data_IF_138563717626
#
_entry.id   IF_138563717626
#
_cell.length_a   1.000
_cell.length_b   1.000
_cell.length_c   1.000
_cell.angle_alpha   90.00
_cell.angle_beta   90.00
_cell.angle_gamma   90.00
#
_symmetry.space_group_name_H-M   'P 1'
#
loop_
_entity.id
_entity.type
_entity.pdbx_description
1 polymer ?
#
# COMPACT_ATOMS: atom_id res chain seq x y z
N UNK A 1 -9.36 -0.36 18.27
CA UNK A 1 -8.71 -1.28 19.13
C UNK A 1 -7.75 -2.39 18.55
N UNK A 2 -8.17 -2.22 16.81
CA UNK A 2 -7.34 -3.59 16.58
C UNK A 2 -5.72 -3.10 16.46
N UNK A 3 -5.04 -1.99 16.70
CA UNK A 3 -4.28 -1.98 16.96
C UNK A 3 -3.21 -2.60 18.22
N UNK A 4 -3.89 -2.35 19.43
CA UNK A 4 -2.95 -2.96 20.22
C UNK A 4 -3.23 -4.59 20.18
N UNK A 5 -3.81 -5.23 19.48
CA UNK A 5 -3.59 -6.95 19.25
C UNK A 5 -2.67 -6.99 18.16
N UNK A 6 -2.32 -6.32 16.89
CA UNK A 6 -1.59 -6.31 16.42
C UNK A 6 0.28 -5.77 16.91
N UNK A 7 0.55 -4.81 17.87
CA UNK A 7 1.42 -4.50 18.41
C UNK A 7 1.84 -5.70 19.48
N UNK A 8 0.74 -6.54 19.90
CA UNK A 8 1.43 -7.14 20.99
C UNK A 8 1.49 -8.98 20.08
N UNK A 9 1.42 -8.83 19.11
CA UNK A 9 1.61 -9.89 17.94
C UNK A 9 3.19 -9.77 17.51
N UNK A 10 3.57 -9.92 16.24
CA UNK A 10 4.50 -10.17 15.83
C UNK A 10 4.63 -8.93 14.55
N UNK A 11 4.83 -7.34 15.02
CA UNK A 11 5.10 -6.44 14.17
C UNK A 11 6.61 -6.04 13.93
N UNK A 12 7.52 -5.12 13.23
CA UNK A 12 8.21 -4.61 13.16
C UNK A 12 8.64 -2.99 12.93
N UNK A 13 9.00 -2.65 14.06
CA UNK A 13 8.74 -1.06 13.62
C UNK A 13 10.57 -0.55 12.83
N UNK A 14 10.27 0.24 11.94
CA UNK A 14 11.37 -0.01 11.32
C UNK A 14 11.99 2.38 11.42
N UNK A 15 13.33 2.31 11.77
CA UNK A 15 14.14 3.32 11.94
C UNK A 15 14.26 4.11 10.89
N UNK A 16 15.12 3.14 10.35
CA UNK A 16 15.79 3.81 9.08
C UNK A 16 15.40 3.32 7.30
N UNK A 17 15.38 3.99 6.39
CA UNK A 17 15.40 3.66 5.31
C UNK A 17 16.69 4.13 4.20
N UNK A 18 16.60 3.14 3.71
CA UNK A 18 17.98 3.28 2.81
C UNK A 18 17.26 3.25 1.39
N UNK A 19 17.69 3.85 0.07
CA UNK A 19 17.36 4.02 -1.23
C UNK A 19 18.13 4.47 -1.60
N UNK A 20 18.39 3.19 -2.95
CA UNK A 20 19.57 3.69 -4.05
C UNK A 20 19.91 3.13 -5.32
N UNK A 21 20.89 3.94 -6.22
CA UNK A 21 20.29 3.65 -7.57
C UNK A 21 21.33 2.67 -7.89
N UNK A 22 20.44 1.26 -8.57
CA UNK A 22 21.80 0.12 -9.31
C UNK A 22 22.58 0.75 -10.25
N UNK A 23 22.66 1.96 -11.31
CA UNK A 23 23.06 2.29 -12.48
C UNK A 23 23.80 3.46 -12.20
N UNK A 24 24.45 3.75 -10.58
CA UNK A 24 25.14 5.18 -10.38
C UNK A 24 25.71 5.13 -8.74
N UNK A 25 25.84 6.65 -8.22
CA UNK A 25 25.75 6.34 -6.75
C UNK A 25 25.13 7.39 -6.34
N UNK A 26 23.85 7.44 -6.59
CA UNK A 26 22.61 8.15 -6.10
C UNK A 26 22.22 7.43 -4.65
N UNK A 27 22.18 8.15 -3.76
CA UNK A 27 21.99 7.54 -2.34
C UNK A 27 20.99 8.36 -1.33
N UNK A 28 19.95 8.26 -0.69
CA UNK A 28 19.02 8.58 0.08
C UNK A 28 19.04 8.13 1.01
N UNK A 29 19.12 8.20 2.20
CA UNK A 29 19.14 7.75 3.50
C UNK A 29 17.79 8.89 4.72
N UNK A 30 16.86 7.94 5.39
CA UNK A 30 16.07 8.64 5.84
C UNK A 30 16.04 7.91 7.15
N UNK A 31 15.69 8.77 8.30
CA UNK A 31 16.15 8.39 9.94
C UNK A 31 14.61 8.87 10.74
N UNK A 32 14.51 8.36 11.44
CA UNK A 32 13.15 8.57 11.99
C UNK A 32 13.44 9.67 12.89
N UNK A 33 14.06 9.69 13.42
CA UNK A 33 15.02 10.90 14.56
C UNK A 33 15.49 12.25 13.83
N UNK A 34 15.77 11.80 12.26
CA UNK A 34 15.95 13.22 11.59
C UNK A 34 14.43 13.68 11.88
N UNK A 35 13.20 13.47 11.63
CA UNK A 35 12.30 14.09 11.80
C UNK A 35 11.55 14.23 12.85
N UNK A 36 11.88 13.66 14.11
CA UNK A 36 11.27 14.01 15.26
C UNK A 36 10.47 12.99 15.38
N UNK A 37 10.71 11.80 14.96
CA UNK A 37 9.85 10.38 15.19
C UNK A 37 11.00 9.45 15.93
N UNK A 38 9.56 8.54 16.17
CA UNK A 38 10.07 7.31 16.68
C UNK A 38 10.61 6.46 15.73
N UNK A 39 10.01 5.85 14.79
CA UNK A 39 9.60 4.97 13.99
C UNK A 39 9.73 5.96 12.44
N UNK A 40 9.74 5.45 11.27
CA UNK A 40 9.29 5.67 10.22
C UNK A 40 8.02 5.12 10.04
N UNK A 41 8.35 3.35 10.21
CA UNK A 41 6.74 2.63 10.12
C UNK A 41 6.46 1.64 10.55
N UNK A 42 6.21 0.90 10.62
CA UNK A 42 6.08 -0.88 11.24
C UNK A 42 5.35 -1.83 10.26
N UNK A 43 6.05 -2.50 9.86
CA UNK A 43 5.42 -3.75 9.18
C UNK A 43 4.68 -4.48 9.88
N UNK A 44 3.51 -5.22 9.39
CA UNK A 44 2.84 -5.95 9.62
C UNK A 44 2.31 -6.69 8.71
N UNK A 45 2.25 -8.58 9.17
CA UNK A 45 1.70 -9.51 8.48
C UNK A 45 0.20 -8.61 8.16
N UNK A 46 -0.56 -8.89 6.75
CA UNK A 46 -1.82 -8.43 6.07
C UNK A 46 -2.89 -9.16 6.68
N UNK A 47 -2.68 -10.73 7.38
CA UNK A 47 -3.65 -11.55 7.62
C UNK A 47 -3.74 -11.10 9.29
N UNK A 48 -2.62 -10.57 9.90
CA UNK A 48 -2.21 -10.31 11.38
C UNK A 48 -3.59 -8.93 11.83
N UNK A 49 -3.64 -8.12 10.55
CA UNK A 49 -3.89 -6.90 10.45
C UNK A 49 -5.38 -7.21 10.44
N UNK A 50 -5.44 -7.76 9.04
CA UNK A 50 -6.79 -8.33 8.76
C UNK A 50 -7.56 -9.29 10.15
N UNK A 51 -7.30 -9.74 10.89
CA UNK A 51 -7.73 -10.99 11.95
C UNK A 51 -8.28 -9.94 13.26
N UNK A 52 -7.30 -9.05 13.68
CA UNK A 52 -7.25 -7.73 14.63
C UNK A 52 -8.66 -6.98 13.90
N UNK A 53 -8.79 -6.21 13.07
CA UNK A 53 -10.02 -5.29 12.52
C UNK A 53 -11.22 -5.94 12.63
N UNK A 54 -11.46 -7.51 12.02
CA UNK A 54 -12.78 -8.37 11.81
C UNK A 54 -12.66 -9.07 13.11
N UNK A 55 -11.85 -9.09 14.38
CA UNK A 55 -12.12 -9.28 15.44
C UNK A 55 -13.28 -7.70 16.09
N UNK A 56 -12.53 -6.93 16.18
CA UNK A 56 -13.39 -5.52 16.63
C UNK A 56 -14.45 -5.35 15.50
N UNK A 57 -14.83 -5.45 14.31
CA UNK A 57 -15.73 -5.49 13.94
C UNK A 57 -17.23 -6.88 14.49
N UNK A 58 -16.62 -7.68 14.52
CA UNK A 58 -17.64 -8.88 14.98
C UNK A 58 -18.20 -9.25 16.04
N UNK A 59 -17.09 -8.13 17.22
CA UNK A 59 -17.48 -7.65 18.41
C UNK A 59 -18.59 -6.37 18.57
N UNK A 60 -18.33 -5.67 17.91
CA UNK A 60 -19.33 -4.41 17.56
C UNK A 60 -20.66 -4.72 17.52
N UNK A 61 -21.49 -4.07 18.99
CA UNK A 61 -22.77 -4.41 18.95
C UNK A 61 -23.87 -3.76 17.56
N UNK A 62 -23.69 -2.69 16.90
CA UNK A 62 -24.43 -2.30 16.33
C UNK A 62 -23.72 -2.93 14.27
N UNK A 63 -22.94 -3.42 14.89
CA UNK A 63 -22.07 -4.30 13.02
C UNK A 63 -22.55 -6.04 13.32
N UNK A 64 -22.87 -6.20 12.05
CA UNK A 64 -23.73 -7.66 11.29
C UNK A 64 -22.38 -7.79 10.51
N UNK A 65 -21.98 -9.16 10.68
CA UNK A 65 -20.99 -9.39 10.15
C UNK A 65 -21.35 -10.89 9.66
N UNK A 66 -21.51 -10.82 7.64
CA UNK A 66 -22.30 -11.93 7.06
C UNK A 66 -20.63 -12.94 6.25
N UNK A 67 -20.30 -14.09 6.98
CA UNK A 67 -19.22 -14.48 6.33
C UNK A 67 -19.06 -16.15 6.59
N UNK A 68 -19.34 -16.47 5.69
CA UNK A 68 -19.25 -16.40 4.00
C UNK A 68 -20.40 -15.58 3.13
N UNK A 69 -20.06 -14.23 2.63
CA UNK A 69 -21.51 -14.12 1.71
C UNK A 69 -20.40 -13.58 0.44
N UNK A 70 -21.41 -13.93 -0.54
CA UNK A 70 -21.28 -13.36 -1.73
C UNK A 70 -21.92 -12.90 -2.87
N UNK A 71 -22.08 -11.06 -3.00
CA UNK A 71 -22.93 -10.28 -3.66
C UNK A 71 -22.94 -10.67 -4.73
N UNK A 72 -24.54 -11.31 -5.53
CA UNK A 72 -24.83 -11.48 -6.84
C UNK A 72 -25.59 -10.29 -7.14
N UNK A 73 -26.45 -9.24 -7.30
CA UNK A 73 -26.37 -8.51 -8.04
C UNK A 73 -26.87 -6.98 -6.74
N UNK A 74 -27.02 -5.60 -7.43
CA UNK A 74 -27.38 -4.85 -6.57
C UNK A 74 -28.42 -3.96 -7.73
N UNK A 75 -29.41 -3.48 -6.70
CA UNK A 75 -30.55 -2.46 -7.42
C UNK A 75 -30.77 -1.71 -6.68
N UNK A 76 -30.72 -0.39 -7.76
CA UNK A 76 -31.13 0.77 -7.06
C UNK A 76 -32.57 1.09 -6.26
N UNK A 77 -32.84 1.38 -5.38
CA UNK A 77 -34.40 1.96 -5.09
C UNK A 77 -34.25 3.43 -4.99
N UNK A 78 -35.42 3.77 -4.83
CA UNK A 78 -35.65 5.36 -4.34
C UNK A 78 -34.86 5.97 -3.27
N UNK A 79 -34.99 5.23 -1.92
CA UNK A 79 -34.00 5.49 -0.96
C UNK A 79 -33.03 4.09 -0.32
N UNK A 80 -32.23 4.18 -2.21
CA UNK A 80 -30.91 3.21 -1.55
C UNK A 80 -30.74 2.09 -2.03
N UNK A 81 -30.30 0.98 -1.68
CA UNK A 81 -29.89 0.20 -2.13
C UNK A 81 -30.67 -1.58 -2.04
N UNK A 82 -30.90 -2.27 -2.94
CA UNK A 82 -31.08 -3.48 -2.36
C UNK A 82 -30.10 -4.58 -3.17
N UNK A 83 -28.88 -5.10 -1.92
CA UNK A 83 -28.32 -6.09 -2.61
C UNK A 83 -29.01 -7.65 -2.64
N UNK A 84 -28.69 -8.65 -3.19
CA UNK A 84 -28.97 -9.93 -3.35
C UNK A 84 -27.83 -10.82 -2.96
N UNK A 85 -27.65 -11.72 -2.24
CA UNK A 85 -26.89 -12.48 -1.83
C UNK A 85 -26.72 -13.62 -2.65
N UNK A 86 -25.55 -14.28 -2.86
CA UNK A 86 -25.69 -16.48 -3.79
C UNK A 86 -26.56 -16.61 -3.11
N UNK A 87 -26.95 -16.82 -1.81
CA UNK A 87 -27.91 -17.23 -1.37
C UNK A 87 -29.31 -17.23 -1.23
N UNK A 88 -29.37 -15.87 -2.00
CA UNK A 88 -30.95 -15.38 -2.54
C UNK A 88 -31.48 -14.81 -1.06
N UNK A 89 -30.76 -14.06 -0.41
CA UNK A 89 -31.03 -13.82 1.11
C UNK A 89 -30.88 -12.33 0.45
N UNK A 90 -31.71 -10.87 0.76
CA UNK A 90 -31.69 -9.38 0.44
C UNK A 90 -31.18 -8.78 1.59
N UNK A 91 -30.59 -7.62 1.50
CA UNK A 91 -30.29 -6.77 2.54
C UNK A 91 -30.74 -5.32 1.65
N UNK A 92 -31.37 -4.43 2.40
CA UNK A 92 -31.64 -2.80 1.71
C UNK A 92 -30.47 -1.77 2.47
N UNK A 93 -29.64 -1.04 2.05
CA UNK A 93 -29.02 0.00 2.59
C UNK A 93 -29.11 1.05 1.70
N UNK A 94 -29.03 2.34 2.54
CA UNK A 94 -29.56 3.44 1.99
C UNK A 94 -27.97 4.01 1.51
N UNK A 95 -26.95 3.82 2.23
CA UNK A 95 -25.11 3.82 1.53
C UNK A 95 -24.66 2.36 1.25
N UNK A 96 -24.35 2.10 0.64
CA UNK A 96 -23.42 1.17 0.16
C UNK A 96 -22.00 1.28 -0.27
N UNK A 97 -20.83 0.89 0.41
CA UNK A 97 -19.37 1.12 0.55
C UNK A 97 -18.60 -0.42 0.01
N UNK A 98 -18.32 -0.35 -1.50
CA UNK A 98 -17.33 -0.90 -2.09
C UNK A 98 -16.14 -0.83 -1.48
N UNK A 99 -15.27 -2.10 -0.79
CA UNK A 99 -14.50 -2.70 -0.51
C UNK A 99 -13.80 -3.43 -0.94
N UNK A 100 -14.22 -4.27 -1.81
CA UNK A 100 -14.11 -5.66 -2.37
C UNK A 100 -12.97 -5.92 -3.46
N UNK A 101 -11.80 -4.87 -3.25
CA UNK A 101 -10.57 -4.97 -3.96
C UNK A 101 -10.55 -4.57 -5.55
N UNK A 102 -9.25 -5.22 -5.81
CA UNK A 102 -8.55 -4.16 -7.25
C UNK A 102 -9.88 -4.94 -8.13
N UNK A 103 -10.72 -6.25 -8.37
CA UNK A 103 -11.20 -6.71 -9.12
C UNK A 103 -12.42 -6.30 -8.45
N UNK A 104 -13.22 -5.56 -8.06
CA UNK A 104 -14.42 -5.11 -7.35
C UNK A 104 -15.94 -5.69 -8.27
N UNK A 105 -16.54 -6.16 -7.79
CA UNK A 105 -17.96 -6.42 -8.09
C UNK A 105 -18.85 -5.49 -8.15
N UNK A 106 -18.49 -4.69 -6.97
CA UNK A 106 -19.78 -3.57 -6.66
C UNK A 106 -19.45 -2.53 -7.93
N UNK A 107 -18.14 -2.20 -7.87
CA UNK A 107 -17.56 -1.69 -9.38
C UNK A 107 -18.36 -1.20 -10.58
N UNK A 108 -17.75 -2.84 -10.89
CA UNK A 108 -18.21 -3.83 -12.30
C UNK A 108 -19.97 -3.61 -12.35
N UNK A 109 -20.86 -3.66 -11.63
CA UNK A 109 -22.28 -4.03 -10.97
C UNK A 109 -22.95 -2.37 -11.20
N UNK A 110 -22.49 -1.26 -11.15
CA UNK A 110 -22.68 -0.08 -10.93
C UNK A 110 -22.01 0.80 -11.89
N UNK A 111 -20.69 -0.12 -13.60
CA UNK A 111 -20.66 0.92 -14.36
C UNK A 111 -19.50 1.45 -14.13
N UNK A 112 -18.97 1.51 -13.40
CA UNK A 112 -17.73 2.62 -12.66
C UNK A 112 -16.74 2.18 -13.40
N UNK A 113 -16.05 2.93 -14.48
CA UNK A 113 -14.96 2.38 -15.49
C UNK A 113 -13.52 3.02 -14.52
N UNK A 114 -12.77 1.96 -15.53
CA UNK A 114 -11.45 2.31 -14.55
C UNK A 114 -10.58 2.53 -15.33
N UNK A 115 -9.21 3.26 -15.21
CA UNK A 115 -7.90 3.43 -16.14
C UNK A 115 -7.31 2.59 -15.41
N UNK A 116 -6.66 1.57 -16.58
CA UNK A 116 -5.91 0.69 -15.93
C UNK A 116 -4.00 0.86 -16.76
N UNK A 117 -3.00 0.72 -15.83
CA UNK A 117 -1.83 0.82 -16.54
C UNK A 117 -1.11 -0.44 -16.18
N UNK A 118 -0.95 -1.71 -17.47
CA UNK A 118 -0.17 -2.76 -17.36
C UNK A 118 1.53 -2.36 -17.24
N UNK A 119 2.02 -2.35 -16.04
CA UNK A 119 3.23 -2.25 -16.07
C UNK A 119 4.09 -3.79 -16.93
N UNK A 120 4.17 -4.58 -17.53
CA UNK A 120 4.05 -5.11 -17.63
C UNK A 120 5.15 -5.86 -17.08
N UNK A 121 5.41 -5.73 -15.75
CA UNK A 121 6.04 -6.69 -14.46
C UNK A 121 5.60 -7.69 -13.09
N UNK A 122 6.31 -8.32 -12.79
CA UNK A 122 5.75 -8.85 -11.73
C UNK A 122 6.67 -8.51 -10.32
N UNK A 123 5.82 -8.57 -8.96
CA UNK A 123 6.74 -8.73 -7.89
C UNK A 123 6.47 -9.86 -7.73
N UNK A 124 8.19 -10.59 -7.15
CA UNK A 124 8.53 -11.82 -6.62
C UNK A 124 8.33 -10.76 -4.80
N UNK A 125 7.38 -11.85 -4.34
CA UNK A 125 7.55 -12.08 -2.71
C UNK A 125 7.72 -13.26 -1.89
N UNK A 126 8.45 -12.80 -0.91
CA UNK A 126 9.13 -14.27 0.04
C UNK A 126 10.20 -13.77 0.76
N UNK A 127 9.73 -14.17 2.24
CA UNK A 127 10.84 -13.93 3.20
C UNK A 127 12.04 -14.84 3.03
N UNK A 128 13.41 -13.80 3.51
CA UNK A 128 14.90 -14.54 3.40
C UNK A 128 15.22 -14.23 4.91
N UNK A 129 16.36 -14.95 5.29
CA UNK A 129 17.11 -14.82 6.08
C UNK A 129 18.84 -14.68 5.54
N UNK A 130 19.29 -12.93 5.99
CA UNK A 130 20.31 -12.15 5.79
C UNK A 130 21.38 -12.94 7.01
N UNK A 131 22.84 -12.66 6.42
CA UNK A 131 23.93 -12.99 7.17
C UNK A 131 24.03 -11.73 8.14
N UNK A 132 24.09 -10.94 8.11
CA UNK A 132 23.72 -9.57 8.64
C UNK A 132 22.68 -8.86 9.19
N UNK A 133 22.26 -8.48 10.20
CA UNK A 133 21.11 -8.07 10.87
C UNK A 133 20.36 -6.78 10.02
N UNK A 134 18.99 -6.61 10.19
CA UNK A 134 18.62 -5.54 9.04
C UNK A 134 18.48 -3.75 10.08
N UNK A 135 18.81 -4.07 10.41
CA UNK A 135 19.26 -2.80 11.81
C UNK A 135 17.95 -2.37 11.54
N UNK A 136 16.84 -2.62 11.77
CA UNK A 136 15.58 -1.91 11.67
C UNK A 136 15.53 -0.96 10.45
N UNK A 137 16.12 -1.26 9.12
CA UNK A 137 15.87 -0.55 8.19
C UNK A 137 15.34 -1.04 6.92
N UNK A 138 14.20 -0.07 6.56
CA UNK A 138 14.15 -0.33 5.21
C UNK A 138 15.13 -0.16 4.24
N UNK A 139 15.38 -1.43 3.60
CA UNK A 139 16.48 -1.40 2.51
C UNK A 139 15.80 -1.49 0.67
N UNK A 140 15.96 -0.50 0.03
CA UNK A 140 15.48 -0.55 -1.33
C UNK A 140 16.50 0.05 -2.28
N UNK A 141 16.76 -1.23 -3.05
CA UNK A 141 17.81 -0.90 -4.71
C UNK A 141 16.82 -0.55 -5.99
N UNK A 142 17.01 0.74 -6.57
CA UNK A 142 16.76 1.03 -7.21
C UNK A 142 16.84 -0.03 -8.83
N UNK A 143 16.68 -0.68 -9.74
CA UNK A 143 17.26 -1.04 -11.05
C UNK A 143 16.13 -0.58 -12.54
N UNK A 144 17.00 -1.02 -13.80
CA UNK A 144 16.31 -0.35 -14.37
C UNK A 144 15.21 -1.83 -14.90
N UNK A 145 15.30 -2.86 -14.13
CA UNK A 145 13.88 -3.54 -14.11
C UNK A 145 12.85 -3.52 -13.46
N UNK A 146 13.48 -3.11 -12.04
CA UNK A 146 12.21 -2.61 -11.17
C UNK A 146 13.24 -2.37 -9.40
N UNK A 147 12.33 -2.10 -8.70
CA UNK A 147 13.17 -2.08 -6.96
C UNK A 147 12.56 -3.90 -6.75
N UNK A 148 14.32 -3.70 -5.79
CA UNK A 148 14.56 -4.84 -5.06
C UNK A 148 14.39 -3.94 -3.50
N UNK A 149 13.76 -4.49 -2.78
CA UNK A 149 13.54 -4.34 -1.52
C UNK A 149 13.57 -5.22 -0.45
N UNK A 150 14.36 -5.02 0.92
CA UNK A 150 14.44 -5.83 1.95
C UNK A 150 14.05 -5.23 3.02
N UNK A 151 12.46 -5.79 3.71
CA UNK A 151 11.80 -5.12 4.59
C UNK A 151 11.64 -5.74 5.69
N UNK A 152 12.13 -4.94 7.08
CA UNK A 152 13.07 -5.65 8.79
C UNK A 152 11.90 -6.31 9.15
N UNK A 153 11.79 -7.65 8.88
CA UNK A 153 10.75 -8.47 10.25
C UNK A 153 11.75 -9.03 11.64
N UNK A 154 10.88 -8.92 12.44
CA UNK A 154 11.25 -9.66 13.83
C UNK A 154 10.32 -11.02 13.93
N UNK A 155 11.41 -11.95 14.15
CA UNK A 155 10.87 -13.39 15.27
C UNK A 155 10.45 -13.16 16.21
N UNK A 156 9.41 -14.27 16.80
CA UNK A 156 9.20 -13.77 17.84
C UNK A 156 9.92 -14.21 19.23
N UNK A 157 11.35 -14.42 18.87
CA UNK A 157 12.39 -14.77 19.75
C UNK A 157 13.58 -13.37 19.35
N UNK A 158 12.78 -12.43 18.88
CA UNK A 158 13.87 -11.23 18.05
C UNK A 158 14.56 -10.95 17.44
N UNK A 159 14.84 -12.40 16.43
CA UNK A 159 15.40 -11.89 15.41
C UNK A 159 15.52 -11.10 14.18
N UNK A 160 16.57 -10.85 14.08
CA UNK A 160 16.97 -9.65 13.12
C UNK A 160 17.17 -9.90 11.87
N UNK A 161 17.54 -11.12 11.80
CA UNK A 161 18.30 -11.30 10.54
C UNK A 161 16.92 -11.63 9.22
N UNK A 162 15.85 -11.29 9.51
CA UNK A 162 14.34 -11.70 8.43
C UNK A 162 14.52 -10.52 7.47
N UNK A 163 14.15 -10.78 6.07
CA UNK A 163 13.83 -9.70 5.78
C UNK A 163 12.34 -10.18 4.56
N UNK A 164 11.20 -9.31 4.82
CA UNK A 164 10.19 -9.30 3.72
C UNK A 164 10.59 -8.85 2.36
N UNK A 165 10.83 -9.67 1.51
CA UNK A 165 11.35 -9.28 -0.22
C UNK A 165 10.35 -9.00 -0.75
N UNK A 166 10.36 -7.63 -1.83
CA UNK A 166 9.78 -7.55 -2.42
C UNK A 166 10.32 -7.12 -3.56
N UNK A 167 10.60 -7.78 -4.81
CA UNK A 167 11.42 -7.51 -6.43
C UNK A 167 10.71 -7.63 -7.23
N UNK A 168 10.39 -6.47 -8.03
CA UNK A 168 9.90 -6.16 -9.46
C UNK A 168 10.76 -6.33 -10.09
N UNK A 169 10.40 -7.24 -11.20
CA UNK A 169 11.07 -7.31 -12.51
C UNK A 169 10.52 -7.83 -13.79
N UNK A 170 10.34 -7.40 -15.15
CA UNK A 170 9.59 -7.69 -16.39
C UNK A 170 9.49 -8.89 -15.89
N UNK A 171 8.32 -9.52 -16.52
CA UNK A 171 7.46 -10.62 -16.92
C UNK A 171 8.39 -11.85 -17.27
N UNK A 172 9.08 -11.89 -17.98
CA UNK A 172 10.41 -12.69 -18.33
C UNK A 172 11.15 -13.19 -17.21
N UNK A 173 11.66 -12.25 -16.87
CA UNK A 173 12.92 -12.40 -16.06
C UNK A 173 12.92 -12.63 -14.55
N UNK A 174 10.90 -12.43 -14.37
CA UNK A 174 10.35 -12.86 -13.03
C UNK A 174 10.16 -14.49 -13.04
N UNK A 175 9.87 -14.60 -14.46
CA UNK A 175 9.65 -16.27 -14.47
C UNK A 175 10.43 -17.21 -14.69
N UNK A 176 11.60 -16.45 -14.84
CA UNK A 176 13.28 -17.16 -15.10
C UNK A 176 14.00 -17.30 -13.66
N UNK A 177 13.48 -16.51 -12.63
CA UNK A 177 14.27 -16.21 -11.25
C UNK A 177 13.23 -17.29 -10.46
N UNK A 178 12.05 -17.22 -10.81
CA UNK A 178 11.18 -18.06 -9.83
C UNK A 178 11.28 -19.60 -10.58
N UNK A 179 11.60 -19.72 -11.62
CA UNK A 179 11.91 -20.97 -11.83
C UNK A 179 13.16 -21.75 -11.60
N UNK A 180 14.46 -20.99 -10.97
CA UNK A 180 15.41 -21.20 -10.32
C UNK A 180 15.51 -21.93 -8.86
N UNK A 181 16.53 -23.23 -8.54
CA UNK A 181 16.69 -23.76 -7.23
C UNK A 181 16.86 -22.29 -6.33
N UNK A 182 16.73 -22.59 -4.76
CA UNK A 182 16.68 -21.62 -3.93
C UNK A 182 18.04 -21.41 -3.52
N UNK A 183 19.34 -22.05 -3.87
CA UNK A 183 20.44 -21.81 -3.58
C UNK A 183 20.87 -20.79 -5.18
N UNK A 184 20.50 -21.01 -6.21
CA UNK A 184 21.08 -19.93 -7.34
C UNK A 184 20.23 -18.61 -6.86
N UNK A 185 18.79 -18.89 -6.78
CA UNK A 185 18.18 -17.92 -6.54
C UNK A 185 18.36 -17.09 -5.57
N UNK A 186 19.00 -17.22 -4.44
CA UNK A 186 19.78 -16.50 -2.93
C UNK A 186 20.96 -16.11 -3.44
N UNK A 187 21.37 -16.58 -4.32
CA UNK A 187 22.67 -16.26 -5.05
C UNK A 187 22.80 -14.92 -5.76
N UNK A 188 21.42 -15.29 -6.54
CA UNK A 188 21.73 -13.97 -7.83
C UNK A 188 20.71 -12.44 -7.45
N UNK A 189 19.65 -13.23 -5.89
CA UNK A 189 19.54 -11.94 -5.43
C UNK A 189 20.21 -11.61 -4.38
N UNK A 190 21.70 -11.70 -3.75
CA UNK A 190 22.54 -11.07 -3.17
C UNK A 190 22.99 -10.43 -4.38
N UNK A 191 23.56 -11.01 -5.08
CA UNK A 191 24.12 -10.16 -6.35
C UNK A 191 23.14 -8.76 -6.55
N UNK A 192 21.68 -9.25 -6.51
CA UNK A 192 21.60 -8.03 -7.27
C UNK A 192 20.84 -6.99 -6.49
N UNK A 193 21.13 -7.30 -4.59
CA UNK A 193 21.41 -6.40 -4.21
C UNK A 193 22.42 -6.03 -3.32
N UNK A 194 23.72 -6.25 -4.05
CA UNK A 194 25.01 -5.79 -3.77
C UNK A 194 25.60 -6.44 -2.39
N UNK A 195 25.18 -7.72 -2.29
CA UNK A 195 25.17 -8.24 -0.61
C UNK A 195 25.90 -7.29 0.59
N UNK A 196 24.84 -6.04 0.46
CA UNK A 196 24.28 -4.81 1.33
C UNK A 196 24.20 -5.90 2.71
N UNK A 197 23.40 -6.81 3.08
CA UNK A 197 23.17 -7.68 3.87
C UNK A 197 23.96 -9.08 4.37
N UNK A 198 25.25 -8.76 3.47
CA UNK A 198 25.90 -10.09 3.61
C UNK A 198 24.98 -11.00 2.51
N UNK A 199 25.87 -12.71 2.54
CA UNK A 199 25.08 -13.48 2.03
C UNK A 199 23.45 -14.20 2.71
N UNK A 200 22.62 -14.23 1.28
CA UNK A 200 21.62 -15.24 1.76
C UNK A 200 21.63 -16.55 2.24
N UNK A 201 21.00 -16.51 3.57
CA UNK A 201 21.12 -18.02 4.09
C UNK A 201 19.82 -18.95 3.96
N UNK A 202 18.74 -18.32 3.89
CA UNK A 202 17.49 -18.94 3.62
C UNK A 202 16.46 -17.88 2.64
N UNK A 203 15.41 -18.49 2.17
CA UNK A 203 14.43 -18.51 1.56
C UNK A 203 13.40 -19.47 1.72
N UNK A 204 12.10 -18.84 1.87
CA UNK A 204 11.01 -19.55 1.94
C UNK A 204 10.14 -19.34 0.35
N UNK A 205 8.96 -20.18 0.59
CA UNK A 205 8.83 -20.35 -0.79
C UNK A 205 7.75 -18.73 -1.78
N UNK A 206 8.52 -18.57 -2.91
CA UNK A 206 7.95 -17.48 -3.57
C UNK A 206 6.98 -17.33 -3.89
N UNK A 207 6.17 -16.12 -3.86
CA UNK A 207 5.04 -16.02 -4.72
C UNK A 207 5.50 -14.86 -6.04
N UNK A 208 4.19 -14.61 -6.48
CA UNK A 208 4.56 -13.55 -7.75
C UNK A 208 3.41 -13.09 -8.10
N UNK A 209 3.08 -11.71 -7.97
CA UNK A 209 1.92 -10.87 -8.70
C UNK A 209 2.44 -9.78 -9.24
N UNK A 210 1.37 -9.54 -10.51
CA UNK A 210 1.40 -8.97 -11.62
C UNK A 210 1.46 -7.41 -11.13
N UNK A 211 1.95 -6.52 -11.27
CA UNK A 211 1.81 -5.49 -11.46
C UNK A 211 1.00 -4.14 -12.11
N UNK A 212 0.07 -3.88 -11.39
CA UNK A 212 -1.03 -3.23 -12.22
C UNK A 212 -1.61 -1.82 -11.57
N UNK A 213 -1.46 -0.94 -11.87
CA UNK A 213 -1.96 0.16 -11.40
C UNK A 213 -3.84 0.33 -11.84
N UNK A 214 -4.81 0.85 -11.04
CA UNK A 214 -5.99 1.08 -11.73
C UNK A 214 -6.61 1.68 -10.88
N UNK A 215 -7.14 2.85 -11.67
CA UNK A 215 -7.99 4.25 -10.80
C UNK A 215 -9.09 4.09 -11.48
N UNK A 216 -10.11 3.76 -10.29
CA UNK A 216 -11.55 4.17 -11.07
C UNK A 216 -11.90 5.46 -11.55
N UNK A 217 -12.78 5.78 -12.36
CA UNK A 217 -13.42 7.50 -13.17
C UNK A 217 -13.76 7.99 -11.80
N UNK A 218 -14.64 7.13 -11.21
CA UNK A 218 -16.43 7.89 -9.95
C UNK A 218 -15.58 7.03 -8.71
N UNK A 219 -15.32 7.41 -7.55
CA UNK A 219 -15.54 7.00 -6.46
C UNK A 219 -17.08 6.76 -6.07
N UNK A 220 -17.83 7.56 -6.22
CA UNK A 220 -18.81 7.93 -5.56
C UNK A 220 -20.07 7.64 -6.66
N UNK A 221 -21.18 7.25 -6.99
CA UNK A 221 -22.42 7.20 -7.62
C UNK A 221 -23.45 6.53 -6.64
N UNK A 222 -24.95 7.97 -7.01
CA UNK A 222 -26.12 7.22 -6.59
C UNK A 222 -26.02 6.86 -5.30
N UNK A 223 -25.34 7.44 -4.21
CA UNK A 223 -25.31 6.66 -2.52
C UNK A 223 -24.25 5.46 -2.78
N UNK A 224 -24.16 5.52 -3.63
CA UNK A 224 -22.65 3.93 -3.72
C UNK A 224 -21.03 4.79 -3.66
N UNK A 225 -20.36 4.30 -2.88
CA UNK A 225 -18.97 5.12 -2.78
C UNK A 225 -18.12 3.16 -3.06
N UNK A 226 -16.92 4.07 -3.52
CA UNK A 226 -15.58 2.87 -3.40
C UNK A 226 -14.14 3.52 -2.52
N UNK A 227 -14.09 2.33 -1.76
CA UNK A 227 -12.82 2.85 -0.99
C UNK A 227 -11.90 1.73 -1.45
N UNK A 228 -10.51 2.29 -0.75
CA UNK A 228 -9.29 1.22 -1.08
C UNK A 228 -9.10 0.20 -2.65
N UNK A 229 -8.74 -0.29 -2.83
CA UNK A 229 -8.57 -1.35 -3.97
C UNK A 229 -9.37 -1.40 -5.01
N UNK A 230 -10.80 -1.12 -4.22
CA UNK A 230 -12.18 -1.28 -4.91
C UNK A 230 -12.19 0.35 -6.05
N UNK A 231 -11.44 1.27 -4.70
CA UNK A 231 -11.66 2.57 -5.93
C UNK A 231 -10.21 3.15 -6.67
N UNK A 232 -8.80 2.12 -6.20
CA UNK A 232 -7.51 2.41 -6.57
C UNK A 232 -7.00 1.55 -6.04
N UNK A 233 -6.07 0.79 -6.91
CA UNK A 233 -4.76 -0.09 -6.79
C UNK A 233 -3.26 0.40 -7.31
N UNK A 234 -2.53 0.37 -6.53
CA UNK A 234 -1.44 1.56 -7.00
C UNK A 234 -0.18 0.06 -6.89
N UNK A 235 0.73 1.09 -7.76
CA UNK A 235 2.29 -0.19 -7.85
C UNK A 235 2.71 0.11 -6.39
N UNK A 236 3.24 -1.11 -5.86
CA UNK A 236 3.62 -1.39 -4.76
C UNK A 236 5.11 -1.07 -4.44
N UNK A 237 5.44 0.33 -5.29
CA UNK A 237 6.78 0.55 -5.33
C UNK A 237 7.16 0.95 -3.42
N UNK A 238 6.18 1.77 -2.53
CA UNK A 238 6.33 1.95 -1.41
C UNK A 238 5.60 1.34 -0.80
N UNK A 239 4.72 0.47 -0.87
CA UNK A 239 3.84 -0.26 0.22
C UNK A 239 2.51 0.26 0.79
N UNK A 240 2.60 1.31 0.49
CA UNK A 240 1.26 2.12 0.12
C UNK A 240 -0.04 2.16 -0.03
N UNK A 241 -0.75 1.29 -0.95
CA UNK A 241 -1.82 0.51 -1.22
C UNK A 241 -2.57 0.34 -0.18
N UNK A 242 -2.75 -0.43 1.07
CA UNK A 242 -3.50 -0.09 2.24
C UNK A 242 -3.38 1.04 3.16
N UNK A 243 -2.44 1.84 3.24
CA UNK A 243 -2.57 2.94 3.58
C UNK A 243 -3.26 3.87 2.74
N UNK A 244 -3.07 3.98 2.17
CA UNK A 244 -4.69 5.21 1.20
C UNK A 244 -5.75 4.26 1.25
N UNK A 245 -5.92 3.15 1.50
CA UNK A 245 -7.25 2.28 1.96
C UNK A 245 -7.55 2.76 2.98
N UNK A 246 -6.98 2.92 4.10
CA UNK A 246 -7.54 2.95 5.42
C UNK A 246 -7.63 4.99 5.46
N UNK A 247 -7.06 5.29 4.76
CA UNK A 247 -7.37 7.33 4.76
C UNK A 247 -8.13 7.34 3.86
N UNK A 248 -8.62 6.42 3.06
CA UNK A 248 -10.26 6.60 2.10
C UNK A 248 -11.15 6.10 3.45
N UNK A 249 -11.50 5.18 4.00
CA UNK A 249 -12.28 4.97 4.80
C UNK A 249 -12.17 5.73 6.52
N UNK A 250 -11.43 6.47 6.53
CA UNK A 250 -10.97 7.54 7.60
C UNK A 250 -11.54 8.65 7.46
N UNK A 251 -11.41 9.11 6.26
CA UNK A 251 -11.79 10.47 5.38
C UNK A 251 -13.79 10.45 5.48
N UNK A 252 -13.75 9.27 4.84
CA UNK A 252 -15.57 8.45 4.13
C UNK A 252 -16.20 8.53 5.87
N UNK A 253 -15.50 8.17 6.49
CA UNK A 253 -16.03 8.05 7.70
C UNK A 253 -16.56 9.89 8.60
N UNK A 254 -15.06 10.58 7.99
CA UNK A 254 -15.06 11.83 9.07
C UNK A 254 -16.62 12.46 8.55
N UNK A 255 -16.57 12.39 7.22
CA UNK A 255 -17.58 13.10 6.10
C UNK A 255 -18.69 12.82 6.51
N UNK A 256 -19.33 11.52 6.61
CA UNK A 256 -20.54 10.83 7.24
C UNK A 256 -20.91 11.34 8.88
N UNK A 257 -20.06 11.30 9.16
CA UNK A 257 -19.99 12.18 10.95
C UNK A 257 -20.47 13.53 11.04
N UNK A 258 -19.87 14.73 9.79
CA UNK A 258 -19.43 15.64 10.01
C UNK A 258 -21.17 15.97 9.47
N UNK A 259 -21.88 15.51 8.36
CA UNK A 259 -22.98 15.36 7.70
C UNK A 259 -24.08 14.92 8.82
N UNK A 260 -24.07 13.73 9.75
CA UNK A 260 -24.91 13.72 11.00
C UNK A 260 -24.96 14.76 11.67
N UNK A 261 -24.08 15.36 12.17
CA UNK A 261 -23.72 16.36 13.41
C UNK A 261 -24.48 17.93 12.66
N UNK A 262 -24.73 17.45 11.55
CA UNK A 262 -25.48 18.95 10.40
C UNK A 262 -27.00 18.69 10.18
N UNK A 263 -27.06 17.44 10.93
CA UNK A 263 -28.87 16.93 10.28
C UNK A 263 -29.12 16.56 9.00
N UNK A 264 -27.79 16.40 8.10
CA UNK A 264 -27.68 16.86 6.75
C UNK A 264 -27.94 15.12 6.46
N UNK A 265 -28.42 14.88 5.19
CA UNK A 265 -28.69 13.18 4.48
C UNK A 265 -27.17 12.78 4.32
N UNK A 266 -26.52 11.72 4.94
CA UNK A 266 -25.19 11.59 5.01
C UNK A 266 -24.87 10.85 3.72
N UNK A 267 -26.31 9.92 3.06
CA UNK A 267 -25.53 9.13 1.98
C UNK A 267 -26.30 9.59 0.83
N UNK A 268 -26.11 10.82 1.39
CA UNK A 268 -26.53 11.86 -0.27
C UNK A 268 -25.04 11.99 -0.92
N UNK A 269 -25.11 12.38 -2.31
CA UNK A 269 -24.25 12.92 -3.29
C UNK A 269 -23.76 14.03 -2.91
N UNK A 270 -23.72 14.81 -2.34
CA UNK A 270 -23.14 15.86 -1.92
C UNK A 270 -22.23 15.80 -0.91
N UNK A 271 -22.39 14.72 -0.07
CA UNK A 271 -21.93 14.52 1.09
C UNK A 271 -20.69 13.84 0.72
N UNK A 272 -21.51 12.77 -0.37
CA UNK A 272 -20.42 11.68 -0.70
C UNK A 272 -18.74 12.47 -1.55
N UNK A 273 -19.28 13.33 -2.73
CA UNK A 273 -18.93 14.00 -3.69
C UNK A 273 -17.48 14.85 -2.55
N UNK A 274 -18.05 15.05 -1.51
CA UNK A 274 -16.70 15.45 -0.54
C UNK A 274 -15.91 14.77 -0.09
N UNK A 275 -16.11 13.25 -0.07
CA UNK A 275 -15.25 12.45 -0.09
C UNK A 275 -14.91 12.15 -1.29
N UNK A 276 -14.85 11.84 -2.88
CA UNK A 276 -14.47 11.61 -3.56
C UNK A 276 -13.60 12.50 -3.94
N UNK A 277 -13.47 14.10 -3.83
CA UNK A 277 -12.92 14.96 -3.97
C UNK A 277 -11.10 14.95 -3.08
N UNK A 278 -11.82 14.95 -1.86
CA UNK A 278 -10.51 14.87 -1.13
C UNK A 278 -9.55 13.55 -1.57
N UNK A 279 -10.23 12.58 -1.75
CA UNK A 279 -9.37 11.21 -2.28
C UNK A 279 -8.90 11.01 -3.85
N UNK A 280 -9.71 11.39 -4.65
CA UNK A 280 -9.60 10.75 -5.54
C UNK A 280 -8.31 11.64 -6.19
N UNK A 281 -8.26 13.16 -6.04
CA UNK A 281 -7.01 13.88 -6.37
C UNK A 281 -5.89 13.49 -5.56
N UNK A 282 -5.98 13.13 -4.62
CA UNK A 282 -4.27 12.93 -3.40
C UNK A 282 -3.85 11.34 -3.80
N UNK A 283 -4.86 10.57 -4.47
CA UNK A 283 -4.72 8.71 -4.48
C UNK A 283 -3.88 9.36 -6.14
N UNK A 284 -4.92 10.19 -6.82
CA UNK A 284 -4.10 10.29 -8.53
C UNK A 284 -3.02 11.07 -8.55
N UNK A 285 -2.73 11.68 -7.28
CA UNK A 285 -1.24 12.77 -7.38
C UNK A 285 -0.21 11.10 -6.67
N UNK A 286 -0.66 10.13 -5.95
CA UNK A 286 0.18 9.84 -5.70
C UNK A 286 0.24 8.83 -7.08
N UNK A 287 -0.34 8.03 -7.63
CA UNK A 287 -0.30 6.78 -8.71
C UNK A 287 0.53 7.69 -9.94
N UNK A 288 0.25 8.55 -10.06
CA UNK A 288 1.00 9.40 -10.37
C UNK A 288 2.81 9.73 -10.30
N UNK A 289 3.04 10.35 -9.39
CA UNK A 289 4.27 9.96 -8.69
C UNK A 289 4.63 8.87 -8.63
N UNK A 290 4.28 7.91 -8.21
CA UNK A 290 5.00 6.28 -8.39
C UNK A 290 4.87 5.98 -10.11
N UNK A 291 3.76 6.30 -10.72
CA UNK A 291 4.67 6.03 -12.08
C UNK A 291 5.66 6.53 -12.94
N UNK A 292 5.79 8.48 -12.17
CA UNK A 292 6.75 8.87 -12.65
C UNK A 292 7.95 8.46 -11.98
N UNK A 293 7.78 7.94 -10.72
CA UNK A 293 9.43 7.17 -10.54
C UNK A 293 9.79 5.87 -11.44
N UNK A 294 8.64 5.04 -11.48
CA UNK A 294 9.01 3.53 -12.04
C UNK A 294 9.32 4.31 -13.83
N UNK A 295 9.01 5.08 -14.57
CA UNK A 295 9.86 5.64 -15.82
C UNK A 295 11.14 6.26 -15.38
N UNK A 296 11.49 6.85 -14.51
CA UNK A 296 12.33 7.81 -14.02
C UNK A 296 13.45 6.50 -14.01
N UNK A 297 13.12 5.57 -12.94
CA UNK A 297 14.42 4.41 -12.56
C UNK A 297 14.01 3.36 -13.98
N UNK A 298 13.26 3.25 -14.64
CA UNK A 298 13.61 2.52 -15.70
C UNK A 298 14.20 3.25 -17.06
N UNK A 299 14.50 3.89 -16.65
CA UNK A 299 15.40 4.61 -18.39
C UNK A 299 16.50 4.29 -18.08
N UNK A 300 17.05 3.71 -19.03
CA UNK A 300 18.76 3.94 -19.65
C UNK A 300 18.92 4.89 -20.17
N UNK A 301 18.19 6.10 -20.31
CA UNK A 301 19.29 7.60 -20.97
C UNK A 301 20.14 7.89 -19.63
N UNK A 302 21.92 8.00 -20.71
CA UNK A 302 22.60 8.38 -19.89
C UNK A 302 22.33 9.99 -19.23
N UNK A 303 21.37 11.06 -19.77
CA UNK A 303 21.47 12.25 -18.95
C UNK A 303 20.31 12.09 -17.84
N UNK A 304 19.38 10.76 -18.17
CA UNK A 304 18.31 10.68 -16.90
C UNK A 304 19.28 10.11 -15.77
N UNK A 305 19.93 9.20 -16.09
CA UNK A 305 20.91 8.55 -15.35
C UNK A 305 21.57 9.11 -14.42
N UNK A 306 22.00 10.05 -14.71
CA UNK A 306 23.36 11.13 -14.45
C UNK A 306 22.15 12.03 -13.18
N UNK A 307 20.76 12.71 -13.95
CA UNK A 307 19.95 13.63 -13.27
C UNK A 307 19.57 12.90 -12.26
N UNK A 308 18.97 11.59 -12.12
CA UNK A 308 18.57 10.94 -11.22
C UNK A 308 19.87 11.06 -10.30
N UNK A 309 20.72 10.58 -10.00
CA UNK A 309 21.85 10.28 -9.65
C UNK A 309 22.11 11.86 -8.45
N UNK A 310 22.10 12.83 -9.57
CA UNK A 310 22.27 14.06 -8.88
C UNK A 310 20.99 14.52 -7.93
N UNK A 311 19.79 14.07 -8.21
CA UNK A 311 18.93 14.32 -7.87
C UNK A 311 18.64 13.87 -6.01
N UNK A 312 19.18 12.49 -6.15
CA UNK A 312 19.10 11.69 -5.15
C UNK A 312 20.44 12.06 -4.03
N UNK A 313 21.27 12.54 -4.34
CA UNK A 313 22.69 12.83 -3.69
C UNK A 313 22.07 14.43 -3.03
N UNK A 314 21.53 15.00 -4.00
CA UNK A 314 21.28 16.42 -3.57
C UNK A 314 19.95 16.37 -2.41
N UNK A 315 18.72 15.55 -2.79
CA UNK A 315 17.47 15.34 -1.87
C UNK A 315 18.35 15.25 -0.54
N UNK A 316 19.26 14.17 -0.29
CA UNK A 316 19.96 13.38 0.66
C UNK A 316 20.82 14.46 1.57
N UNK A 317 21.54 15.48 0.80
CA UNK A 317 22.26 16.62 1.01
C UNK A 317 21.29 18.03 1.67
N UNK A 318 20.10 17.92 1.34
CA UNK A 318 19.26 18.81 1.93
C UNK A 318 18.11 18.42 2.78
N UNK A 319 18.15 18.68 3.69
CA UNK A 319 17.62 17.73 5.26
C UNK A 319 16.57 18.20 5.05
N UNK A 320 15.93 19.97 4.80
CA UNK A 320 14.29 20.24 5.19
C UNK A 320 13.41 19.43 3.96
N UNK A 321 13.99 19.07 2.60
CA UNK A 321 13.59 18.42 1.62
C UNK A 321 13.69 17.77 1.54
N UNK A 322 14.27 16.84 2.18
CA UNK A 322 14.62 15.66 3.14
C UNK A 322 13.67 14.80 4.06
N UNK A 323 13.20 15.75 5.11
CA UNK A 323 12.53 15.56 6.01
C UNK A 323 10.96 15.89 5.40
N UNK A 324 10.47 16.84 4.28
CA UNK A 324 9.27 16.75 3.98
C UNK A 324 8.69 15.56 2.90
N UNK A 325 9.46 14.73 2.29
CA UNK A 325 9.78 13.47 1.78
C UNK A 325 9.17 12.51 2.66
N UNK A 326 10.14 12.52 3.74
CA UNK A 326 9.78 11.60 4.39
C UNK A 326 8.41 12.02 5.24
N UNK A 327 7.97 12.64 5.74
CA UNK A 327 6.77 13.16 6.45
C UNK A 327 5.42 12.82 4.96
N UNK A 328 6.14 13.12 4.27
CA UNK A 328 4.76 12.35 3.01
C UNK A 328 4.50 11.45 3.05
N UNK A 329 5.70 10.89 3.02
CA UNK A 329 5.81 8.94 2.40
C UNK A 329 4.95 8.55 4.05
N UNK A 330 5.48 8.87 5.44
CA UNK A 330 5.00 8.77 6.54
C UNK A 330 3.52 9.09 6.18
N UNK A 331 2.78 9.53 5.67
CA UNK A 331 1.24 9.98 5.70
C UNK A 331 1.20 11.26 7.16
N UNK A 332 2.34 11.89 7.45
CA UNK A 332 1.96 12.85 8.36
C UNK A 332 1.94 13.98 7.63
N UNK A 333 1.78 14.17 6.80
CA UNK A 333 1.43 15.33 6.09
C UNK A 333 0.32 15.26 4.86
N UNK A 334 -0.51 16.44 4.55
CA UNK A 334 -1.36 16.27 2.94
C UNK A 334 -2.74 16.14 3.89
N UNK A 335 -3.81 15.72 3.21
CA UNK A 335 -5.30 16.25 3.56
C UNK A 335 -5.53 14.78 4.21
N UNK A 336 -5.61 14.66 5.56
CA UNK A 336 -5.61 13.64 6.73
C UNK A 336 -6.96 13.87 6.98
N UNK A 337 -7.85 12.83 7.72
CA UNK A 337 -8.37 12.16 8.14
C UNK A 337 -8.28 12.95 9.74
N UNK A 338 -8.84 13.66 10.76
CA UNK A 338 -8.33 13.91 12.28
C UNK A 338 -8.55 12.81 12.75
N UNK A 339 -8.78 11.98 12.55
CA UNK A 339 -8.33 10.49 13.12
C UNK A 339 -7.34 9.85 12.94
N UNK A 340 -6.59 9.77 11.79
CA UNK A 340 -4.86 9.91 11.36
C UNK A 340 -4.01 10.99 11.46
N UNK A 341 -4.79 12.05 12.45
CA UNK A 341 -4.00 13.53 12.68
C UNK A 341 -3.53 13.22 14.34
N UNK A 342 -2.26 13.44 14.69
CA UNK A 342 -1.80 13.57 15.69
C UNK A 342 -2.28 14.55 16.60
N UNK A 343 -2.97 13.65 17.94
CA UNK A 343 -2.91 14.62 19.21
C UNK A 343 -2.00 15.61 19.77
N UNK A 344 -2.32 16.62 19.28
CA UNK A 344 -1.27 18.16 19.66
C UNK A 344 -1.19 17.85 21.28
#
# INVERSE_FOLDING_TARGET
GAWAAVESCRCCAYTGMTVWDADGSGRVEFSAAGIGESHLGVLVENRLLQSALTEVAVHATNVTFECPAQLAHLERLPQGWRLTLADGSRVQARLVVGADGAQSAVRGMIGIDTRNTDYHQRAIVTTVRTEKPHAFTAWQRFSATGPLAFLPLLTADGDDHFCSIVWSQDDAEAQRLLALDDATFMREMGLAFEHTLGAIEAVDPRYSFPLQARHATDYVRDGLVLVGDAAHAIHPLAGQGVNLGLLDAGVLAEEILRARARNIAWWDEATLSRYARRRRAHNALILNSMTGFQKLFGSHNPLLVVARNVGMRATNALLPVKQELARVAMGLSGDLPRAAQKSI
#
